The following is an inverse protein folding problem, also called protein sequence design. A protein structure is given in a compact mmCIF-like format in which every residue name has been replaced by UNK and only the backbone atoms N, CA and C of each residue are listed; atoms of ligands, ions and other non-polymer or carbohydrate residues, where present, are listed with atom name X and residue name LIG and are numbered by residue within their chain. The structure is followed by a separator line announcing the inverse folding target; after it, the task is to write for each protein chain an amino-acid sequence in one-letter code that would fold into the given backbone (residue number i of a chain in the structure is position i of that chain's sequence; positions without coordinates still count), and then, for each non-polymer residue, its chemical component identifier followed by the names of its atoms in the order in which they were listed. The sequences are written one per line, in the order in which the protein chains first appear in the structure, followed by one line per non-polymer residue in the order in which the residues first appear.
data_IF_207669587491
#
_entry.id   IF_207669587491
#
_cell.length_a   1.000
_cell.length_b   1.000
_cell.length_c   1.000
_cell.angle_alpha   90.00
_cell.angle_beta   90.00
_cell.angle_gamma   90.00
#
_symmetry.space_group_name_H-M   'P 1'
#
loop_
_entity.id
_entity.type
_entity.pdbx_description
1 polymer ?
#
# COMPACT_ATOMS: atom_id res chain seq x y z
N UNK A 1 13.41 10.36 8.54
CA UNK A 1 13.35 8.87 7.78
C UNK A 1 14.46 7.92 8.06
N UNK A 2 15.61 8.41 8.06
CA UNK A 2 16.94 7.46 7.97
C UNK A 2 16.74 5.99 9.10
N UNK A 3 16.14 6.22 10.04
CA UNK A 3 16.43 4.92 11.09
C UNK A 3 15.16 4.39 10.28
N UNK A 4 14.21 4.81 9.99
CA UNK A 4 12.68 3.84 9.62
C UNK A 4 13.37 3.13 8.42
N UNK A 5 14.73 3.92 7.28
CA UNK A 5 15.09 3.26 6.33
C UNK A 5 15.81 2.12 6.67
N UNK A 6 16.97 2.83 7.72
CA UNK A 6 17.59 1.38 8.06
C UNK A 6 16.50 0.12 8.76
N UNK A 7 15.99 0.61 9.19
CA UNK A 7 14.75 -0.72 9.85
C UNK A 7 14.35 -1.14 8.86
N UNK A 8 13.84 -0.72 7.91
CA UNK A 8 13.51 -1.50 6.50
C UNK A 8 14.81 -2.68 6.16
N UNK A 9 15.54 -2.00 5.43
CA UNK A 9 16.72 -2.67 5.34
C UNK A 9 17.30 -3.38 6.13
N UNK A 10 17.14 -3.96 7.90
CA UNK A 10 17.29 -4.74 8.43
C UNK A 10 15.92 -6.27 8.12
N UNK A 11 14.38 -5.52 8.05
CA UNK A 11 13.39 -6.27 7.46
C UNK A 11 13.60 -7.34 6.29
N UNK A 12 14.25 -6.64 5.34
CA UNK A 12 14.52 -7.04 3.84
C UNK A 12 15.11 -8.02 4.04
N UNK A 13 16.26 -8.13 4.83
CA UNK A 13 17.09 -9.14 4.41
C UNK A 13 17.26 -9.96 5.62
N UNK A 14 15.73 -9.91 6.36
CA UNK A 14 15.23 -11.41 7.41
C UNK A 14 13.90 -11.99 6.37
N UNK A 15 13.07 -11.01 5.61
CA UNK A 15 12.29 -11.90 5.17
C UNK A 15 12.18 -11.71 3.60
N UNK A 16 12.22 -13.13 3.97
CA UNK A 16 11.71 -13.25 2.22
C UNK A 16 10.44 -13.47 1.49
N UNK A 17 10.53 -12.89 0.66
CA UNK A 17 8.92 -12.35 0.19
C UNK A 17 8.72 -13.50 -0.75
N UNK A 18 9.38 -14.27 -1.32
CA UNK A 18 8.77 -15.29 -1.87
C UNK A 18 8.10 -16.24 -1.44
N UNK A 19 8.33 -16.55 0.43
CA UNK A 19 8.05 -17.46 1.41
C UNK A 19 6.94 -16.77 2.02
N UNK A 20 6.95 -15.45 2.59
CA UNK A 20 6.44 -14.99 3.23
C UNK A 20 4.93 -13.86 2.94
N UNK A 21 5.06 -13.55 1.44
CA UNK A 21 4.04 -12.87 1.09
C UNK A 21 2.70 -14.12 0.21
N UNK A 22 1.92 -13.89 0.92
CA UNK A 22 0.61 -14.77 0.70
C UNK A 22 -0.44 -14.08 0.29
N UNK A 23 -0.98 -13.34 -0.69
CA UNK A 23 -1.92 -12.82 -1.64
C UNK A 23 -2.12 -13.45 -2.76
N UNK A 24 -3.01 -14.47 -2.46
CA UNK A 24 -3.55 -15.39 -4.18
C UNK A 24 -4.64 -14.67 -4.34
N UNK A 25 -4.58 -15.04 -5.97
CA UNK A 25 -5.80 -14.73 -6.97
C UNK A 25 -6.39 -16.16 -7.71
N UNK A 26 -7.43 -15.70 -8.63
CA UNK A 26 -8.22 -17.20 -9.25
C UNK A 26 -7.32 -16.41 -10.59
N UNK A 27 -5.89 -17.98 -10.76
CA UNK A 27 -5.45 -17.75 -12.29
C UNK A 27 -6.11 -18.22 -13.20
N UNK A 28 -7.55 -18.89 -13.33
CA UNK A 28 -8.08 -19.32 -13.99
C UNK A 28 -9.73 -18.30 -14.40
N UNK A 29 -9.38 -16.90 -14.13
CA UNK A 29 -10.20 -15.77 -14.18
C UNK A 29 -10.77 -15.37 -15.78
N UNK A 30 -11.10 -15.00 -16.56
CA UNK A 30 -11.96 -15.40 -17.80
C UNK A 30 -10.83 -14.01 -18.25
N UNK A 31 -10.32 -12.97 -17.61
CA UNK A 31 -9.47 -11.73 -17.71
C UNK A 31 -8.29 -12.27 -18.01
N UNK A 32 -7.63 -13.17 -18.66
CA UNK A 32 -6.37 -13.86 -18.58
C UNK A 32 -6.78 -14.70 -19.89
N UNK A 33 -5.57 -14.57 -20.71
CA UNK A 33 -5.68 -15.65 -22.21
C UNK A 33 -4.87 -16.63 -21.55
N UNK A 34 -5.00 -18.03 -22.27
CA UNK A 34 -4.59 -19.38 -22.16
C UNK A 34 -2.90 -18.82 -21.73
N UNK A 35 -2.33 -18.31 -23.14
CA UNK A 35 -0.83 -17.91 -22.81
C UNK A 35 -0.41 -17.02 -21.28
N UNK A 36 -1.43 -16.20 -21.18
CA UNK A 36 -1.14 -15.57 -19.47
C UNK A 36 -1.41 -16.65 -18.42
N UNK A 37 -2.05 -17.29 -18.42
CA UNK A 37 -2.76 -18.35 -17.82
C UNK A 37 -1.41 -19.05 -16.88
N UNK A 38 -0.97 -19.73 -18.62
CA UNK A 38 0.01 -20.63 -18.81
C UNK A 38 1.75 -19.85 -17.75
N UNK A 39 1.89 -18.56 -17.86
CA UNK A 39 2.78 -17.63 -17.77
C UNK A 39 2.34 -17.38 -16.18
N UNK A 40 1.71 -17.61 -15.60
CA UNK A 40 1.11 -17.36 -14.42
C UNK A 40 1.03 -18.81 -13.63
N UNK A 41 1.26 -19.68 -14.17
CA UNK A 41 1.21 -20.89 -13.38
C UNK A 41 2.77 -21.23 -13.66
N UNK A 42 3.75 -20.60 -14.16
CA UNK A 42 5.11 -20.99 -13.76
C UNK A 42 5.58 -20.09 -13.09
N UNK A 43 4.98 -19.32 -12.54
CA UNK A 43 5.43 -18.43 -10.84
C UNK A 43 5.20 -19.37 -9.71
N UNK A 44 6.01 -19.99 -8.89
CA UNK A 44 5.57 -21.22 -7.58
C UNK A 44 5.28 -20.48 -6.50
N UNK A 45 5.07 -19.31 -6.61
CA UNK A 45 4.48 -18.77 -5.52
C UNK A 45 3.68 -17.55 -5.55
N UNK A 46 3.04 -16.74 -4.24
CA UNK A 46 1.63 -15.80 -4.64
C UNK A 46 3.15 -14.49 -4.93
N UNK A 47 4.19 -14.65 -4.12
CA UNK A 47 4.71 -13.24 -4.60
C UNK A 47 5.47 -13.10 -6.37
N UNK A 48 5.85 -13.78 -6.74
CA UNK A 48 6.25 -13.80 -8.05
C UNK A 48 5.05 -14.37 -9.11
N UNK A 49 3.97 -14.23 -8.56
CA UNK A 49 2.23 -14.44 -9.36
C UNK A 49 1.88 -12.61 -9.55
N UNK A 50 2.30 -12.35 -8.40
CA UNK A 50 1.52 -10.88 -8.38
C UNK A 50 2.20 -10.08 -8.81
N UNK A 51 3.85 -9.99 -8.78
CA UNK A 51 4.85 -9.24 -10.13
C UNK A 51 4.42 -10.15 -11.40
N UNK A 52 4.08 -10.87 -11.84
CA UNK A 52 3.43 -11.23 -13.03
C UNK A 52 2.37 -10.84 -13.85
N UNK A 53 1.35 -10.76 -12.84
CA UNK A 53 0.11 -9.81 -12.86
C UNK A 53 0.52 -8.69 -12.90
N UNK A 54 0.94 -7.77 -12.32
CA UNK A 54 1.45 -6.58 -12.61
C UNK A 54 2.07 -5.74 -14.01
N UNK A 55 2.82 -6.59 -14.64
CA UNK A 55 2.90 -6.13 -15.62
C UNK A 55 2.26 -7.10 -16.90
N UNK A 56 1.31 -8.06 -16.71
CA UNK A 56 0.20 -9.17 -18.00
C UNK A 56 -0.76 -7.71 -17.94
N UNK A 57 -1.51 -7.19 -16.48
CA UNK A 57 -2.25 -6.21 -16.65
C UNK A 57 -1.84 -4.72 -17.09
N UNK A 58 -0.44 -4.43 -16.46
CA UNK A 58 0.09 -3.05 -17.34
C UNK A 58 0.08 -3.36 -18.68
N UNK A 59 0.18 -4.17 -19.64
CA UNK A 59 0.50 -4.26 -20.75
C UNK A 59 -1.31 -4.23 -21.19
N UNK A 60 -1.86 -5.27 -20.44
CA UNK A 60 -3.53 -4.83 -21.08
C UNK A 60 -4.19 -3.31 -20.96
N UNK A 61 -3.89 -2.64 -19.90
CA UNK A 61 -4.07 -1.12 -19.83
C UNK A 61 -3.84 -0.72 -21.19
N UNK A 62 -2.19 -1.09 -21.90
CA UNK A 62 -1.92 -0.08 -22.80
C UNK A 62 -2.44 -0.33 -24.30
N UNK A 63 -3.31 -1.68 -24.23
CA UNK A 63 -3.70 -2.00 -25.36
C UNK A 63 -5.42 -2.18 -25.86
N UNK A 64 -5.84 -2.38 -24.51
CA UNK A 64 -7.35 -2.36 -24.35
C UNK A 64 -8.01 -1.18 -24.51
N UNK A 65 -9.55 -1.40 -25.03
CA UNK A 65 -9.89 -0.28 -25.16
C UNK A 65 -11.06 -0.56 -23.70
N UNK A 66 -11.65 -1.48 -23.07
CA UNK A 66 -12.09 -1.84 -21.85
C UNK A 66 -11.48 -1.62 -20.83
N UNK A 67 -11.10 -0.40 -20.37
CA UNK A 67 -10.14 -0.16 -19.48
C UNK A 67 -10.93 -0.13 -18.06
N UNK A 68 -12.17 0.02 -17.91
CA UNK A 68 -13.46 0.27 -16.82
C UNK A 68 -13.72 -1.85 -16.58
N UNK A 69 -13.70 -2.61 -17.49
CA UNK A 69 -13.42 -4.37 -17.24
C UNK A 69 -12.26 -4.47 -16.17
N UNK A 70 -11.34 -3.65 -16.40
CA UNK A 70 -10.02 -4.25 -16.02
C UNK A 70 -9.90 -3.69 -14.09
N UNK A 71 -10.32 -2.07 -14.41
CA UNK A 71 -10.15 -1.67 -13.27
C UNK A 71 -11.16 -2.11 -12.32
N UNK A 72 -12.00 -2.37 -12.39
CA UNK A 72 -13.24 -3.36 -11.81
C UNK A 72 -12.80 -4.57 -11.35
N UNK A 73 -12.04 -4.96 -12.28
CA UNK A 73 -11.57 -6.46 -11.52
C UNK A 73 -10.29 -6.69 -10.58
N UNK A 74 -9.42 -5.38 -11.30
CA UNK A 74 -8.33 -5.23 -10.05
C UNK A 74 -9.34 -5.18 -8.60
N UNK A 75 -10.14 -4.14 -8.54
CA UNK A 75 -10.49 -3.73 -7.13
C UNK A 75 -11.51 -4.54 -6.19
N UNK A 76 -12.07 -5.36 -7.18
CA UNK A 76 -13.54 -6.50 -7.03
C UNK A 76 -12.86 -7.44 -6.54
N UNK A 77 -12.42 -8.15 -7.62
CA UNK A 77 -11.89 -9.65 -7.40
C UNK A 77 -10.58 -9.46 -6.99
N UNK A 78 -9.28 -9.09 -7.66
CA UNK A 78 -8.24 -9.11 -7.00
C UNK A 78 -8.22 -8.29 -5.64
N UNK A 79 -8.36 -7.21 -5.41
CA UNK A 79 -8.92 -6.41 -4.05
C UNK A 79 -9.41 -6.97 -3.09
N UNK A 80 -10.49 -7.63 -3.54
CA UNK A 80 -11.24 -8.05 -2.61
C UNK A 80 -12.54 -7.29 -2.21
N UNK A 81 -12.49 -5.77 -2.72
CA UNK A 81 -13.83 -4.78 -2.45
C UNK A 81 -14.85 -4.89 -2.83
N UNK A 82 -15.79 -5.38 -2.61
CA UNK A 82 -16.96 -6.42 -3.24
C UNK A 82 -17.99 -4.57 -3.10
N UNK A 83 -17.55 -4.21 -2.79
CA UNK A 83 -18.41 -2.82 -2.37
C UNK A 83 -18.29 -1.86 -3.54
N UNK A 84 -17.38 -1.79 -4.13
CA UNK A 84 -16.90 -0.77 -5.21
C UNK A 84 -17.51 -0.97 -6.38
N UNK A 85 -18.36 -1.27 -6.58
CA UNK A 85 -19.45 -1.81 -7.70
C UNK A 85 -19.45 -0.96 -9.06
N UNK A 86 -19.33 -1.87 -10.16
CA UNK A 86 -19.67 -0.92 -11.59
C UNK A 86 -20.63 0.26 -11.86
N UNK A 87 -20.96 1.41 -11.17
CA UNK A 87 -21.84 2.25 -11.76
C UNK A 87 -21.41 3.34 -11.83
N UNK A 88 -21.93 4.56 -12.49
CA UNK A 88 -21.74 5.63 -13.23
C UNK A 88 -20.81 6.40 -12.40
N UNK A 89 -21.19 6.45 -11.21
CA UNK A 89 -20.19 6.98 -9.72
C UNK A 89 -19.22 6.95 -9.92
N UNK A 90 -18.94 5.32 -9.72
CA UNK A 90 -17.45 4.61 -9.50
C UNK A 90 -16.73 5.05 -10.88
N UNK A 91 -17.10 4.62 -11.79
CA UNK A 91 -16.69 5.22 -13.54
C UNK A 91 -16.04 6.34 -12.98
N UNK A 92 -16.68 7.55 -12.95
CA UNK A 92 -16.51 8.59 -13.35
C UNK A 92 -15.59 9.25 -11.83
N UNK A 93 -15.69 7.98 -11.07
CA UNK A 93 -14.30 8.84 -10.09
C UNK A 93 -13.29 8.13 -10.21
N UNK A 94 -13.47 7.19 -10.94
CA UNK A 94 -11.59 6.37 -11.20
C UNK A 94 -11.13 7.27 -12.71
N UNK A 95 -11.96 7.57 -13.13
CA UNK A 95 -11.60 8.52 -14.65
C UNK A 95 -11.15 9.61 -14.32
N UNK A 96 -11.68 10.33 -12.90
CA UNK A 96 -11.10 11.74 -12.24
C UNK A 96 -9.66 11.17 -11.68
N UNK A 97 -9.71 10.34 -10.77
CA UNK A 97 -8.19 9.69 -10.58
C UNK A 97 -7.15 9.61 -11.60
N UNK A 98 -7.88 9.01 -12.33
CA UNK A 98 -6.65 8.68 -13.48
C UNK A 98 -5.89 10.08 -14.00
N UNK A 99 -6.74 10.86 -14.26
CA UNK A 99 -6.36 12.76 -14.91
C UNK A 99 -5.87 12.96 -13.37
N UNK A 100 -6.08 12.66 -12.07
CA UNK A 100 -4.97 13.56 -10.91
C UNK A 100 -4.32 12.99 -10.84
N UNK A 101 -3.77 11.88 -11.13
CA UNK A 101 -2.49 10.71 -11.30
C UNK A 101 -1.58 11.75 -11.81
N UNK A 102 -1.66 11.98 -13.04
CA UNK A 102 -0.94 12.79 -13.85
C UNK A 102 -0.32 14.49 -13.61
N UNK A 103 -1.09 14.79 -12.54
CA UNK A 103 -1.46 16.35 -12.25
C UNK A 103 -0.73 15.95 -11.20
N UNK A 104 -0.27 14.96 -9.78
CA UNK A 104 0.01 14.60 -9.28
C UNK A 104 -0.25 15.46 -7.68
N UNK A 105 -1.47 15.49 -7.72
CA UNK A 105 -2.53 15.93 -6.56
C UNK A 105 -3.83 15.41 -6.72
N UNK A 106 -4.64 15.01 -5.52
CA UNK A 106 -6.11 14.18 -5.41
C UNK A 106 -6.47 15.16 -4.34
N UNK A 107 -8.00 15.04 -5.33
CA UNK A 107 -9.16 15.32 -4.71
C UNK A 107 -9.48 15.02 -2.86
N UNK A 108 -10.16 15.37 -2.44
CA UNK A 108 -10.44 14.54 -0.87
C UNK A 108 -10.89 13.56 -1.39
N UNK A 109 -12.36 13.26 -2.19
CA UNK A 109 -13.38 12.32 -2.05
C UNK A 109 -12.56 11.13 -3.56
N UNK A 110 -11.52 11.48 -4.03
CA UNK A 110 -10.67 10.46 -4.43
C UNK A 110 -9.58 9.45 -2.94
N UNK A 111 -9.33 10.53 -2.32
CA UNK A 111 -8.11 10.45 -1.45
C UNK A 111 -9.11 9.48 -0.05
N UNK A 112 -10.56 9.90 -0.10
CA UNK A 112 -11.15 8.70 0.13
C UNK A 112 -11.26 7.28 0.32
N UNK A 113 -10.84 6.78 -1.25
CA UNK A 113 -11.29 6.01 -1.68
C UNK A 113 -10.13 5.07 -2.11
N UNK A 114 -8.79 5.80 -1.42
CA UNK A 114 -7.58 5.71 -2.21
C UNK A 114 -7.13 4.33 -1.82
N UNK A 115 -7.25 3.37 -1.06
CA UNK A 115 -6.97 2.20 -1.07
C UNK A 115 -7.51 1.18 -2.16
N UNK A 116 -8.88 1.39 -2.65
CA UNK A 116 -9.13 0.69 -3.96
C UNK A 116 -8.07 1.53 -5.14
N UNK A 117 -8.15 2.75 -5.17
CA UNK A 117 -8.03 3.38 -6.72
C UNK A 117 -6.22 3.48 -6.52
N UNK A 118 -5.85 3.28 -5.56
CA UNK A 118 -4.06 2.77 -5.54
C UNK A 118 -4.17 1.60 -6.64
N UNK A 119 -4.76 0.93 -5.93
CA UNK A 119 -4.46 -0.57 -6.71
C UNK A 119 -4.21 -0.41 -8.17
N UNK A 120 -5.54 0.43 -9.05
CA UNK A 120 -5.46 0.23 -10.10
C UNK A 120 -3.84 1.23 -10.71
N UNK A 121 -3.58 2.27 -10.22
CA UNK A 121 -2.65 2.77 -10.60
C UNK A 121 -1.21 1.65 -10.46
N UNK A 122 -1.21 1.36 -9.34
CA UNK A 122 0.02 0.08 -9.38
C UNK A 122 -0.32 -1.08 -10.34
N UNK A 123 -1.11 -1.00 -10.81
CA UNK A 123 -0.88 -1.95 -11.79
C UNK A 123 -1.20 -1.55 -13.57
N UNK A 124 -1.84 0.09 -13.55
CA UNK A 124 -1.00 1.06 -14.96
C UNK A 124 0.18 1.30 -15.15
N UNK A 125 0.90 1.95 -14.08
CA UNK A 125 2.13 2.24 -13.92
C UNK A 125 3.27 1.24 -12.73
N UNK A 126 3.96 0.18 -12.93
CA UNK A 126 4.17 -0.47 -11.84
C UNK A 126 5.36 0.09 -11.22
N UNK A 127 5.99 0.78 -12.06
CA UNK A 127 7.68 1.73 -11.61
C UNK A 127 7.39 2.74 -11.04
N UNK A 128 6.39 3.58 -10.93
CA UNK A 128 5.84 4.57 -9.98
C UNK A 128 4.87 4.62 -9.39
N UNK A 129 4.08 3.76 -9.00
CA UNK A 129 3.00 3.69 -8.40
C UNK A 129 2.99 2.20 -7.80
N UNK A 130 2.42 2.43 -6.30
CA UNK A 130 2.25 1.40 -4.98
C UNK A 130 0.64 1.55 -4.65
N UNK A 131 0.54 0.64 -3.93
CA UNK A 131 -0.63 0.57 -3.24
C UNK A 131 -0.61 1.02 -1.50
N UNK A 132 -1.69 1.81 -1.48
CA UNK A 132 -2.11 2.42 -0.35
C UNK A 132 -2.85 1.78 0.57
N UNK A 133 -2.67 0.95 0.76
CA UNK A 133 -3.59 -0.10 1.62
C UNK A 133 -3.35 0.27 3.06
N UNK A 134 -4.45 0.08 4.08
CA UNK A 134 -4.41 -0.06 5.45
C UNK A 134 -3.43 -0.66 6.13
N UNK A 135 -2.86 -2.06 5.70
CA UNK A 135 -1.76 -2.09 6.39
C UNK A 135 -0.54 -1.51 6.05
N UNK A 136 -0.10 -1.39 4.43
CA UNK A 136 0.92 -0.68 4.14
C UNK A 136 1.44 0.21 4.93
N UNK A 137 0.01 1.64 5.07
CA UNK A 137 0.07 2.63 5.76
C UNK A 137 0.45 2.60 7.68
N UNK A 138 -0.06 1.14 7.84
CA UNK A 138 -0.06 0.94 9.15
C UNK A 138 1.12 0.83 9.81
N UNK A 139 2.00 -0.22 8.90
CA UNK A 139 3.23 -0.57 9.23
C UNK A 139 4.34 0.38 8.74
N UNK A 140 4.15 1.36 8.18
CA UNK A 140 4.92 2.64 7.87
C UNK A 140 4.60 3.64 9.07
N UNK A 141 3.30 4.07 9.31
CA UNK A 141 3.14 4.98 10.55
C UNK A 141 3.82 4.17 11.98
N UNK A 142 3.87 3.13 12.16
CA UNK A 142 4.60 2.40 13.13
C UNK A 142 5.83 2.67 13.22
N UNK A 143 6.56 2.14 12.13
CA UNK A 143 8.02 2.33 11.84
C UNK A 143 8.43 3.96 12.20
N UNK A 144 7.81 4.64 11.60
CA UNK A 144 7.60 6.76 11.91
C UNK A 144 7.54 6.40 14.04
N UNK A 145 6.74 6.21 14.47
CA UNK A 145 6.28 6.08 15.60
C UNK A 145 8.00 5.85 16.42
N UNK A 146 8.05 4.60 15.88
CA UNK A 146 9.33 4.10 16.58
C UNK A 146 10.40 4.23 16.43
N UNK A 147 10.78 4.65 15.24
CA UNK A 147 11.98 5.03 14.71
C UNK A 147 12.53 6.41 14.59
N UNK A 148 11.16 7.28 14.74
CA UNK A 148 11.71 8.79 14.06
C UNK A 148 11.43 9.70 14.91
N UNK A 149 10.23 8.99 15.65
CA UNK A 149 9.57 9.97 16.49
C UNK A 149 9.50 9.26 18.07
N UNK A 150 10.13 8.85 18.00
CA UNK A 150 10.01 8.09 20.06
C UNK A 150 10.81 8.83 20.49
N UNK A 151 11.36 9.88 20.43
CA UNK A 151 11.89 11.09 21.56
C UNK A 151 11.19 12.44 21.17
N UNK A 152 10.21 12.39 20.59
CA UNK A 152 9.27 13.58 20.26
C UNK A 152 8.93 13.51 18.63
N UNK A 153 7.98 14.44 18.42
CA UNK A 153 7.74 14.91 17.07
C UNK A 153 8.44 15.51 15.96
N UNK A 154 8.79 14.56 15.07
CA UNK A 154 9.87 14.72 14.05
C UNK A 154 9.41 14.66 12.63
N UNK A 155 9.01 13.91 12.32
CA UNK A 155 8.24 13.28 11.10
C UNK A 155 6.77 13.18 11.06
N UNK A 156 5.84 13.70 9.95
CA UNK A 156 4.57 13.66 10.03
C UNK A 156 4.15 11.99 9.51
N UNK A 157 3.17 11.93 10.01
CA UNK A 157 2.57 10.46 9.72
C UNK A 157 1.56 10.96 8.10
N UNK A 158 1.17 9.44 7.67
CA UNK A 158 0.57 9.38 6.69
C UNK A 158 -1.08 8.97 7.14
N UNK A 159 -1.88 10.02 6.69
CA UNK A 159 -3.22 9.73 6.98
C UNK A 159 -3.97 8.09 6.22
N UNK A 160 -4.36 7.34 7.57
CA UNK A 160 -4.93 6.28 7.37
C UNK A 160 -5.76 5.89 6.67
N UNK A 161 -6.26 5.33 5.53
CA UNK A 161 -7.13 4.39 4.46
C UNK A 161 -8.08 4.02 5.53
N UNK A 162 -9.25 4.07 4.71
CA UNK A 162 -10.44 2.99 5.42
C UNK A 162 -9.69 1.33 5.02
N UNK A 163 -9.52 0.94 6.40
CA UNK A 163 -8.87 -0.70 6.71
C UNK A 163 -10.63 -1.72 6.68
N UNK A 164 -10.43 -3.18 6.25
CA UNK A 164 -11.08 -4.02 7.21
C UNK A 164 -10.48 -4.75 7.78
N UNK A 165 -9.52 -4.88 7.94
CA UNK A 165 -8.19 -5.65 9.03
C UNK A 165 -8.53 -5.45 10.07
N UNK A 166 -8.62 -6.78 11.11
CA UNK A 166 -9.57 -6.56 12.45
C UNK A 166 -8.07 -5.64 13.16
N UNK A 167 -7.14 -6.43 13.34
CA UNK A 167 -5.74 -5.87 14.11
C UNK A 167 -5.59 -4.60 13.73
N UNK A 168 -5.99 -4.11 12.57
CA UNK A 168 -5.86 -2.18 12.43
C UNK A 168 -7.00 -2.10 13.14
N UNK A 169 -8.24 -2.23 12.88
CA UNK A 169 -9.60 -1.48 13.43
C UNK A 169 -9.01 -1.64 14.83
N UNK A 170 -8.45 -2.86 15.62
CA UNK A 170 -8.62 -3.26 17.24
C UNK A 170 -7.97 -2.24 17.75
N UNK A 171 -6.74 -2.28 16.86
CA UNK A 171 -5.41 -1.13 17.38
C UNK A 171 -5.40 0.03 16.50
N UNK A 172 -6.52 0.74 16.48
CA UNK A 172 -6.78 2.52 15.49
C UNK A 172 -5.06 3.05 16.09
N UNK A 173 -4.40 2.97 14.58
CA UNK A 173 -3.01 3.89 14.61
C UNK A 173 -3.14 5.18 14.97
N UNK A 174 -4.40 5.70 14.34
CA UNK A 174 -4.41 7.40 15.12
C UNK A 174 -4.58 7.30 16.39
N UNK A 175 -5.38 7.23 17.09
CA UNK A 175 -5.81 7.23 18.61
C UNK A 175 -4.03 6.49 18.97
N UNK A 176 -3.40 5.60 18.77
CA UNK A 176 -1.82 5.71 18.90
C UNK A 176 -0.96 6.42 18.47
N UNK A 177 -0.96 7.43 17.86
CA UNK A 177 -0.38 8.47 17.43
C UNK A 177 -0.65 9.42 18.54
N UNK A 178 -2.23 9.61 18.57
CA UNK A 178 -2.60 10.61 19.52
C UNK A 178 -2.18 10.96 21.02
N UNK A 179 -2.52 9.34 21.45
CA UNK A 179 -1.79 9.08 22.72
C UNK A 179 -0.35 9.27 22.70
N UNK A 180 0.62 9.13 22.22
CA UNK A 180 2.22 9.28 21.77
C UNK A 180 2.64 10.59 22.07
N UNK A 181 1.31 11.47 21.38
CA UNK A 181 2.16 13.12 20.89
C UNK A 181 0.84 13.72 21.68
N UNK A 182 0.43 13.61 22.86
CA UNK A 182 -0.61 13.96 23.72
C UNK A 182 -0.81 15.89 23.73
N UNK A 183 0.47 16.06 23.78
CA UNK A 183 0.82 17.60 24.37
C UNK A 183 1.06 18.07 22.42
N UNK A 184 1.20 17.49 21.55
CA UNK A 184 1.29 17.99 20.23
C UNK A 184 -0.44 18.00 19.84
N UNK A 185 -0.94 17.09 19.84
CA UNK A 185 -2.19 16.52 19.91
C UNK A 185 -3.16 18.19 20.55
N UNK A 186 -3.06 18.12 22.37
CA UNK A 186 -3.34 19.40 22.90
C UNK A 186 -3.67 20.54 22.49
N UNK A 187 -2.04 20.79 21.30
CA UNK A 187 -1.59 22.34 20.77
C UNK A 187 -2.88 22.45 19.47
N UNK A 188 -3.32 21.30 19.21
CA UNK A 188 -3.49 21.18 17.93
C UNK A 188 -2.75 21.45 16.86
N UNK A 189 -1.53 20.20 16.67
CA UNK A 189 -0.56 20.35 16.09
C UNK A 189 -0.93 19.30 14.65
N UNK A 190 -0.42 19.58 13.41
CA UNK A 190 -0.96 18.60 12.15
C UNK A 190 0.26 17.55 11.88
N UNK A 191 -0.38 16.75 12.71
CA UNK A 191 0.80 15.16 12.29
C UNK A 191 0.77 14.41 11.21
N UNK A 192 -0.35 15.10 10.64
CA UNK A 192 -0.23 14.37 9.32
C UNK A 192 0.15 14.85 7.96
N UNK A 193 0.78 13.88 7.33
CA UNK A 193 0.88 14.71 5.47
C UNK A 193 -0.59 15.45 4.99
N UNK A 194 -0.61 16.08 4.42
CA UNK A 194 -1.84 16.67 3.65
C UNK A 194 -2.41 15.56 2.76
N UNK A 195 -3.69 15.42 2.95
CA UNK A 195 -4.55 13.85 2.16
C UNK A 195 -4.21 14.06 0.67
N UNK A 196 -4.02 15.55 -0.05
CA UNK A 196 -4.11 15.51 -1.36
C UNK A 196 -3.10 15.21 -2.03
N UNK A 197 -1.79 15.14 -1.21
CA UNK A 197 -0.57 15.01 -1.16
C UNK A 197 -0.04 13.76 -0.93
N UNK A 198 -0.56 13.19 0.14
CA UNK A 198 -0.48 11.79 1.08
C UNK A 198 0.16 10.96 0.24
N UNK A 199 -0.50 10.32 -0.72
CA UNK A 199 -0.19 9.65 -2.22
C UNK A 199 0.97 9.08 -2.55
N UNK A 200 1.70 10.70 -3.00
CA UNK A 200 2.50 10.86 -4.05
C UNK A 200 3.70 11.04 -2.85
N UNK A 201 3.16 11.29 -2.37
CA UNK A 201 4.50 11.57 -1.31
C UNK A 201 4.91 10.51 -0.77
N UNK A 202 3.88 9.45 -0.46
CA UNK A 202 4.27 7.87 -0.16
C UNK A 202 4.37 7.09 -1.08
N UNK A 203 4.09 7.20 -2.79
CA UNK A 203 4.97 6.81 -3.94
C UNK A 203 6.67 6.80 -4.46
N UNK A 204 6.61 8.19 -3.98
CA UNK A 204 8.08 8.99 -3.93
C UNK A 204 8.90 8.06 -2.63
N UNK A 205 8.57 8.21 -1.80
CA UNK A 205 9.03 7.43 -0.57
C UNK A 205 9.30 6.35 -0.93
N UNK A 206 8.37 5.16 -1.23
CA UNK A 206 8.77 3.73 -1.54
C UNK A 206 10.16 3.63 -2.69
N UNK A 207 9.53 4.50 -3.86
CA UNK A 207 9.92 4.31 -5.20
C UNK A 207 11.79 4.47 -5.08
N UNK A 208 11.97 5.55 -4.30
CA UNK A 208 13.42 6.45 -3.65
C UNK A 208 13.93 5.29 -3.22
N UNK A 209 13.17 4.43 -2.43
CA UNK A 209 13.78 3.50 -1.20
C UNK A 209 13.97 2.42 -1.08
N UNK A 210 12.98 1.51 -2.25
CA UNK A 210 13.31 0.49 -2.64
C UNK A 210 14.79 0.18 -3.29
N UNK A 211 15.00 1.49 -3.86
CA UNK A 211 16.48 1.16 -4.66
C UNK A 211 17.47 1.14 -3.76
N UNK A 212 17.76 1.95 -2.45
CA UNK A 212 18.33 2.29 -1.55
C UNK A 212 18.38 0.63 -0.41
N UNK A 213 17.55 -0.10 -0.56
CA UNK A 213 17.19 -1.16 -0.09
C UNK A 213 17.40 -2.94 -0.86
N UNK A 214 17.28 -2.49 -1.68
CA UNK A 214 17.20 -3.75 -2.47
C UNK A 214 17.80 -3.72 -4.02
N UNK A 215 18.55 -2.19 -3.98
CA UNK A 215 19.68 -2.46 -5.19
C UNK A 215 18.89 -1.68 -6.62
N UNK A 216 19.33 -1.01 -7.45
CA UNK A 216 19.22 0.11 -8.44
C UNK A 216 17.56 -0.88 -9.45
N UNK A 217 17.83 -2.22 -9.88
CA UNK A 217 17.14 -3.04 -10.63
C UNK A 217 15.82 -2.87 -10.07
N UNK A 218 15.74 -3.09 -8.66
CA UNK A 218 14.39 -3.37 -7.81
C UNK A 218 13.30 -2.35 -8.27
N UNK A 219 12.02 -2.57 -8.08
CA UNK A 219 10.93 -2.20 -7.89
C UNK A 219 10.03 -1.84 -7.13
N UNK A 220 9.72 -0.85 -7.04
CA UNK A 220 8.16 0.01 -5.99
C UNK A 220 7.56 -0.90 -4.97
N UNK A 221 6.82 -2.27 -5.82
CA UNK A 221 5.98 -2.78 -5.27
C UNK A 221 6.59 -3.95 -4.46
N UNK A 222 8.45 -4.35 -4.59
CA UNK A 222 9.19 -5.03 -3.38
C UNK A 222 9.00 -4.54 -1.81
N UNK A 223 9.55 -3.06 -2.10
CA UNK A 223 9.25 -2.52 -0.72
C UNK A 223 7.63 -2.45 -0.19
N UNK A 224 6.64 -2.05 -0.78
CA UNK A 224 5.46 -2.08 -0.37
C UNK A 224 4.69 -3.62 -0.14
N UNK A 225 5.27 -4.79 -1.10
CA UNK A 225 4.76 -6.29 -0.16
C UNK A 225 5.54 -6.25 1.00
N UNK A 226 6.74 -5.87 1.32
CA UNK A 226 7.00 -5.61 2.75
C UNK A 226 6.27 -5.62 3.61
N UNK A 227 6.25 -3.89 3.37
CA UNK A 227 5.32 -3.23 4.44
C UNK A 227 4.03 -4.17 4.60
N UNK A 228 3.46 -4.42 3.66
CA UNK A 228 2.09 -5.39 3.79
C UNK A 228 2.25 -6.63 4.20
N UNK A 229 3.15 -7.42 4.23
CA UNK A 229 3.40 -8.49 4.57
C UNK A 229 3.82 -8.66 6.45
N UNK A 230 4.51 -7.09 6.71
CA UNK A 230 5.04 -6.98 8.03
C UNK A 230 3.99 -7.17 8.74
N UNK A 231 2.88 -6.28 8.38
CA UNK A 231 1.69 -5.45 9.09
C UNK A 231 1.05 -6.13 10.38
N UNK A 232 0.82 -7.36 10.17
CA UNK A 232 -0.15 -8.45 10.79
C UNK A 232 0.85 -9.32 11.58
N UNK A 233 2.28 -9.40 11.30
CA UNK A 233 3.63 -9.96 11.93
C UNK A 233 4.12 -9.39 12.68
N UNK A 234 5.43 -8.85 12.03
CA UNK A 234 6.31 -8.50 12.78
C UNK A 234 5.51 -6.78 14.02
N UNK A 235 4.92 -5.99 13.10
CA UNK A 235 4.00 -4.71 13.25
C UNK A 235 3.39 -5.24 14.90
N UNK A 236 2.53 -5.96 14.31
CA UNK A 236 1.63 -6.88 16.08
C UNK A 236 2.39 -7.03 16.66
N UNK A 237 3.52 -8.03 16.63
CA UNK A 237 4.31 -8.55 17.93
C UNK A 237 5.05 -7.54 18.38
N UNK A 238 5.86 -6.53 17.69
CA UNK A 238 6.25 -5.25 18.56
C UNK A 238 5.54 -4.55 19.15
N UNK A 239 4.07 -4.41 18.49
CA UNK A 239 3.36 -3.59 19.31
C UNK A 239 2.73 -4.31 20.82
N UNK A 240 2.28 -5.59 20.66
CA UNK A 240 1.72 -6.34 21.84
C UNK A 240 3.00 -6.16 22.96
N UNK A 241 4.14 -6.43 22.76
CA UNK A 241 5.63 -5.89 23.11
C UNK A 241 5.36 -4.64 24.08
N UNK A 242 5.13 -4.01 23.34
CA UNK A 242 5.40 -2.35 24.15
C UNK A 242 3.99 -1.99 24.04
N UNK A 243 2.87 -2.97 24.16
CA UNK A 243 1.72 -2.52 24.84
C UNK A 243 1.12 -3.44 26.20
N UNK A 244 2.43 -4.28 26.69
CA UNK A 244 2.51 -5.30 27.67
C UNK A 244 3.07 -4.16 28.35
N UNK A 245 2.51 -3.03 28.90
CA UNK A 245 2.96 -2.39 30.01
C UNK A 245 3.55 -3.07 31.01
N UNK A 246 5.22 -3.34 31.38
CA UNK A 246 5.25 -3.47 32.78
C UNK A 246 4.70 -3.24 33.94
N UNK A 247 3.58 -4.20 34.23
CA UNK A 247 3.06 -3.84 35.60
C UNK A 247 4.74 -3.74 36.95
#
# INVERSE_FOLDING_TARGET
MKNVIEKLKKFSTQIDLKNRFDFNFDINDNIFSSEETEQLLTDKNPFDQNVRLKWILSQKYKTSAEQNFIDFWIVNNWGGIRGFKPNERNIEKIQRFKKQIVKGQLSLDCFSTISSLSKISSFIDPDNFVIYDSRVIYTLNWLILTCENQNGFKKKYFPMPSGRNKIIADFDMNTIVNIFHISEYAENTDLYVNQQNAYFEFCDFIKTNTKLIYGEDSKPYELEMLLFTLADKEIFSELKKQLKITT
#
